data_IF_304890607986
#
_entry.id   IF_304890607986
#
_cell.length_a   1.000
_cell.length_b   1.000
_cell.length_c   1.000
_cell.angle_alpha   90.00
_cell.angle_beta   90.00
_cell.angle_gamma   90.00
#
_symmetry.space_group_name_H-M   'P 1'
#
loop_
_entity.id
_entity.type
_entity.pdbx_description
1 polymer ?
#
# COMPACT_ATOMS: atom_id res chain seq x y z
N UNK A 1 -7.38 -12.56 -11.72
CA UNK A 1 -9.01 -12.17 -12.21
C UNK A 1 -9.61 -13.13 -12.33
N UNK A 2 -9.47 -14.44 -13.36
CA UNK A 2 -10.35 -15.32 -13.81
C UNK A 2 -11.06 -15.87 -12.68
N UNK A 3 -10.38 -16.63 -11.70
CA UNK A 3 -10.62 -17.13 -10.70
C UNK A 3 -11.40 -16.58 -9.69
N UNK A 4 -11.59 -15.39 -9.53
CA UNK A 4 -12.61 -14.40 -8.88
C UNK A 4 -13.80 -14.73 -9.59
N UNK A 5 -14.23 -14.77 -10.86
CA UNK A 5 -15.46 -14.47 -11.55
C UNK A 5 -16.39 -15.44 -11.04
N UNK A 6 -17.50 -14.96 -11.06
CA UNK A 6 -18.66 -15.91 -11.10
C UNK A 6 -18.82 -16.56 -9.64
N UNK A 7 -18.04 -15.76 -8.28
CA UNK A 7 -17.72 -16.19 -6.92
C UNK A 7 -19.37 -15.63 -6.43
N UNK A 8 -20.03 -16.02 -5.49
CA UNK A 8 -20.82 -15.46 -4.40
C UNK A 8 -20.23 -14.02 -3.56
N UNK A 9 -18.73 -14.00 -3.86
CA UNK A 9 -18.07 -13.54 -2.76
C UNK A 9 -17.70 -11.92 -3.95
N UNK A 10 -17.88 -10.89 -4.07
CA UNK A 10 -17.12 -9.86 -4.67
C UNK A 10 -15.93 -9.70 -4.44
N UNK A 11 -14.94 -9.87 -5.12
CA UNK A 11 -13.65 -9.58 -5.20
C UNK A 11 -12.61 -8.30 -5.75
N UNK A 12 -12.37 -7.89 -5.22
CA UNK A 12 -11.63 -6.18 -5.30
C UNK A 12 -10.19 -6.33 -5.64
N UNK A 13 -9.10 -6.48 -6.86
CA UNK A 13 -7.90 -6.77 -6.65
C UNK A 13 -6.76 -5.53 -6.47
N UNK A 14 -5.69 -5.57 -6.25
CA UNK A 14 -5.09 -4.28 -6.19
C UNK A 14 -4.33 -4.76 -6.96
N UNK A 15 -3.55 -3.79 -7.68
CA UNK A 15 -2.26 -4.57 -8.63
C UNK A 15 -0.51 -4.00 -7.67
N UNK A 16 0.16 -5.03 -7.88
CA UNK A 16 1.09 -5.49 -7.00
C UNK A 16 2.10 -4.54 -7.12
N UNK A 17 2.45 -3.59 -6.17
CA UNK A 17 3.74 -2.30 -6.59
C UNK A 17 5.03 -3.25 -6.64
N UNK A 18 5.36 -4.42 -5.95
CA UNK A 18 6.54 -4.41 -5.62
C UNK A 18 6.84 -6.26 -5.80
N UNK A 19 7.27 -5.85 -7.33
CA UNK A 19 7.70 -7.63 -7.69
C UNK A 19 8.63 -6.80 -8.84
N UNK A 20 9.71 -7.55 -8.74
CA UNK A 20 10.65 -8.01 -7.32
C UNK A 20 10.09 -6.52 -6.34
N UNK A 21 10.53 -6.98 -4.90
CA UNK A 21 10.44 -6.61 -3.74
C UNK A 21 11.62 -5.39 -3.17
N UNK A 22 13.27 -6.12 -4.18
CA UNK A 22 13.91 -5.83 -3.83
C UNK A 22 14.49 -6.13 -5.25
N UNK A 23 14.55 -5.44 -6.25
CA UNK A 23 15.35 -5.43 -7.85
C UNK A 23 16.76 -5.36 -7.57
N UNK A 24 17.52 -6.51 -7.87
CA UNK A 24 19.04 -5.97 -7.95
C UNK A 24 19.59 -7.27 -6.90
N UNK A 25 18.94 -7.50 -6.01
CA UNK A 25 19.09 -8.55 -5.02
C UNK A 25 18.33 -9.82 -4.86
N UNK A 26 16.89 -10.28 -5.45
CA UNK A 26 16.42 -11.12 -5.79
C UNK A 26 16.31 -11.34 -6.95
N UNK A 27 15.46 -12.43 -7.50
CA UNK A 27 14.77 -12.85 -8.63
C UNK A 27 13.40 -13.11 -8.65
N UNK A 28 12.60 -12.46 -9.61
CA UNK A 28 10.68 -12.77 -9.38
C UNK A 28 10.83 -13.18 -10.72
N UNK A 29 9.38 -14.13 -10.96
CA UNK A 29 8.74 -14.95 -12.19
C UNK A 29 8.44 -13.14 -13.08
N UNK A 30 8.66 -12.04 -12.38
CA UNK A 30 8.19 -10.69 -13.36
C UNK A 30 8.95 -9.35 -12.44
N UNK A 31 9.36 -8.32 -13.35
CA UNK A 31 9.65 -7.27 -12.74
C UNK A 31 8.43 -6.06 -13.28
N UNK A 32 7.94 -5.39 -12.46
CA UNK A 32 6.59 -4.57 -12.60
C UNK A 32 7.23 -2.78 -12.45
N UNK A 33 7.23 -2.06 -13.33
CA UNK A 33 7.74 -0.76 -13.16
C UNK A 33 6.40 0.01 -13.53
N UNK A 34 6.32 1.38 -14.21
CA UNK A 34 5.16 2.22 -14.70
C UNK A 34 4.42 1.50 -15.67
N UNK A 35 4.89 1.12 -16.21
CA UNK A 35 4.22 0.58 -18.07
C UNK A 35 3.49 -0.94 -17.82
N UNK A 36 3.89 -1.36 -16.63
CA UNK A 36 2.91 -2.56 -16.62
C UNK A 36 1.90 -2.23 -15.25
N UNK A 37 2.69 -0.88 -14.70
CA UNK A 37 1.60 -0.58 -13.26
C UNK A 37 0.03 0.03 -14.50
N UNK A 38 0.32 0.93 -15.20
CA UNK A 38 -0.46 1.36 -16.15
C UNK A 38 -1.15 0.76 -16.54
N UNK A 39 -0.91 -0.75 -16.92
CA UNK A 39 -1.65 -1.33 -17.94
C UNK A 39 -2.60 -2.44 -16.89
N UNK A 40 -1.76 -3.01 -15.50
CA UNK A 40 -3.43 -3.26 -14.61
C UNK A 40 -3.68 -2.16 -14.09
N UNK A 41 -3.49 -1.29 -13.98
CA UNK A 41 -5.17 -0.13 -13.61
C UNK A 41 -5.89 0.61 -14.58
N UNK A 42 -5.52 0.07 -15.80
CA UNK A 42 -6.48 -0.29 -17.00
C UNK A 42 -7.59 -1.37 -16.56
N UNK A 43 -6.98 -2.75 -15.79
CA UNK A 43 -8.48 -3.34 -15.49
C UNK A 43 -9.72 -3.23 -14.73
N UNK A 44 -10.70 -3.37 -14.98
CA UNK A 44 -12.01 -2.99 -14.97
C UNK A 44 -11.49 -3.36 -13.10
N UNK A 45 -11.63 -4.66 -13.06
CA UNK A 45 -11.48 -5.44 -12.09
C UNK A 45 -10.26 -5.00 -10.79
N UNK A 46 -9.02 -4.25 -11.29
CA UNK A 46 -8.17 -3.86 -10.66
C UNK A 46 -9.03 -2.23 -9.98
N UNK A 47 -8.77 -2.38 -8.54
CA UNK A 47 -9.28 -0.84 -7.49
C UNK A 47 -8.06 -0.19 -6.99
N UNK A 48 -6.86 -0.36 -7.47
CA UNK A 48 -5.87 0.62 -7.07
C UNK A 48 -4.36 -0.61 -7.22
N UNK A 49 -3.46 0.72 -6.53
CA UNK A 49 -1.98 0.46 -6.42
C UNK A 49 -2.01 -0.74 -5.21
N UNK A 50 -1.46 -1.91 -4.97
CA UNK A 50 -1.29 -2.68 -3.83
C UNK A 50 0.07 -2.13 -2.61
N UNK A 51 -0.14 -2.63 -1.73
CA UNK A 51 0.59 -2.27 -0.36
C UNK A 51 2.05 -1.86 -1.14
N UNK A 52 2.23 -0.27 -1.43
CA UNK A 52 3.49 0.15 -1.99
C UNK A 52 4.32 -0.09 -0.47
N UNK A 53 5.57 -1.17 -0.31
CA UNK A 53 6.38 -1.73 0.56
C UNK A 53 7.64 -0.84 0.55
N UNK A 54 7.87 -0.79 -0.53
CA UNK A 54 9.37 0.67 -1.17
C UNK A 54 9.13 1.21 -0.67
N UNK A 55 9.02 1.73 0.61
CA UNK A 55 8.96 2.90 1.33
C UNK A 55 10.24 3.71 0.85
N UNK A 56 11.64 3.16 1.14
CA UNK A 56 13.03 4.21 1.12
C UNK A 56 12.47 4.39 -0.70
N UNK A 57 12.23 3.39 -1.48
CA UNK A 57 12.24 4.36 -2.89
C UNK A 57 11.20 5.63 -2.83
N UNK A 58 9.87 5.62 -2.41
CA UNK A 58 9.10 6.40 -2.46
C UNK A 58 9.77 7.54 -1.68
N UNK A 59 10.42 7.63 -0.37
CA UNK A 59 10.55 8.62 0.38
C UNK A 59 12.14 9.65 -0.59
N UNK A 60 12.75 8.40 -0.98
CA UNK A 60 14.23 9.59 -1.73
C UNK A 60 14.13 9.47 -3.31
N UNK A 61 12.76 8.96 -3.59
CA UNK A 61 12.45 9.81 -5.22
C UNK A 61 13.40 8.62 -6.10
N UNK A 62 13.08 7.20 -5.68
CA UNK A 62 13.51 6.31 -7.00
C UNK A 62 12.45 6.50 -8.35
N UNK A 63 13.01 6.36 -9.62
CA UNK A 63 12.60 5.95 -10.81
C UNK A 63 10.92 5.23 -10.79
N UNK A 64 11.75 4.01 -10.40
CA UNK A 64 10.44 2.85 -10.00
C UNK A 64 9.05 3.25 -9.30
N UNK A 65 9.69 3.97 -8.49
CA UNK A 65 8.51 4.23 -7.67
C UNK A 65 8.03 5.44 -7.79
N UNK A 66 8.41 6.53 -8.36
CA UNK A 66 7.60 7.55 -8.74
C UNK A 66 7.06 7.05 -9.83
N UNK A 67 7.25 6.29 -10.91
CA UNK A 67 6.29 5.96 -11.90
C UNK A 67 5.60 5.02 -11.63
N UNK A 68 5.41 4.09 -10.53
CA UNK A 68 4.35 3.50 -10.25
C UNK A 68 3.25 4.66 -9.41
N UNK A 69 4.07 5.47 -8.64
CA UNK A 69 2.53 5.70 -7.66
C UNK A 69 2.29 6.81 -8.61
N UNK A 70 2.96 7.53 -9.58
CA UNK A 70 2.28 8.55 -10.84
C UNK A 70 1.57 7.45 -11.69
N UNK A 71 1.21 6.54 -11.69
CA UNK A 71 0.32 5.40 -12.22
C UNK A 71 -0.87 5.42 -11.69
N UNK A 72 -0.86 5.51 -10.33
CA UNK A 72 -1.95 5.33 -9.54
C UNK A 72 -2.13 6.61 -9.37
N UNK A 73 -1.87 7.62 -9.13
CA UNK A 73 -2.26 8.78 -9.02
C UNK A 73 -2.82 9.56 -10.65
N UNK A 74 -2.75 8.89 -11.79
CA UNK A 74 -3.35 9.30 -12.79
C UNK A 74 -4.63 8.18 -12.99
N UNK A 75 -4.58 7.03 -12.34
CA UNK A 75 -5.89 6.32 -12.88
C UNK A 75 -7.16 6.71 -12.02
N UNK A 76 -6.75 7.04 -10.89
CA UNK A 76 -7.63 8.20 -9.71
C UNK A 76 -8.14 6.88 -8.86
N UNK A 77 -7.55 6.00 -8.84
CA UNK A 77 -7.52 5.02 -7.83
C UNK A 77 -7.05 4.79 -6.59
N UNK A 78 -6.85 4.05 -5.58
CA UNK A 78 -6.39 3.87 -4.16
C UNK A 78 -4.84 3.68 -4.80
N UNK A 79 -3.96 4.20 -3.72
CA UNK A 79 -2.86 3.54 -3.34
C UNK A 79 -2.87 3.41 -1.83
N UNK A 80 -2.44 1.82 -2.02
CA UNK A 80 -2.46 1.49 -0.71
C UNK A 80 -0.76 1.26 -0.25
N UNK A 81 -1.17 1.75 1.26
CA UNK A 81 0.45 1.54 1.87
C UNK A 81 0.98 0.88 2.71
N UNK A 82 2.00 0.72 3.07
CA UNK A 82 2.70 -0.33 4.08
C UNK A 82 3.45 0.69 5.02
N UNK A 83 3.51 1.46 5.81
CA UNK A 83 3.96 2.43 6.39
C UNK A 83 4.58 2.07 8.00
N UNK A 84 4.95 0.48 7.50
CA UNK A 84 5.75 0.04 8.99
C UNK A 84 7.15 0.92 9.59
N UNK A 85 6.56 1.51 10.79
CA UNK A 85 7.78 2.46 11.61
C UNK A 85 8.43 3.99 10.80
N UNK A 86 7.55 4.05 9.91
CA UNK A 86 6.97 5.66 9.36
C UNK A 86 6.44 6.79 10.28
N UNK A 87 7.66 7.67 10.86
CA UNK A 87 6.61 8.92 11.56
C UNK A 87 7.39 10.27 11.12
N UNK A 88 6.83 10.96 11.94
CA UNK A 88 6.67 12.41 11.60
C UNK A 88 7.01 12.83 10.26
N UNK A 89 8.23 13.36 9.67
CA UNK A 89 8.45 14.27 8.56
C UNK A 89 8.55 13.21 7.32
N UNK A 90 8.94 11.78 7.17
CA UNK A 90 8.83 10.60 6.81
C UNK A 90 7.52 9.77 6.53
N UNK A 91 6.37 10.02 7.22
CA UNK A 91 5.23 9.63 7.19
C UNK A 91 4.37 10.52 6.29
N UNK A 92 4.73 12.21 6.43
CA UNK A 92 4.07 13.04 5.73
C UNK A 92 4.55 12.72 3.91
N UNK A 93 6.12 12.62 4.06
CA UNK A 93 6.68 12.38 2.73
C UNK A 93 5.63 11.39 1.40
N UNK A 94 5.69 9.75 2.90
CA UNK A 94 5.36 9.12 2.22
C UNK A 94 3.14 9.30 1.64
N UNK A 95 2.77 9.96 2.51
CA UNK A 95 1.00 10.42 2.31
C UNK A 95 1.40 11.53 1.04
N UNK A 96 2.43 12.82 1.31
CA UNK A 96 2.26 13.74 -0.13
C UNK A 96 3.02 12.48 -1.62
N UNK A 97 3.58 11.92 -1.48
CA UNK A 97 3.62 10.86 -2.29
C UNK A 97 2.29 10.29 -2.97
N UNK A 98 1.27 10.21 -2.40
CA UNK A 98 0.09 9.91 -2.72
C UNK A 98 -0.47 9.05 -1.99
N UNK A 99 -0.07 8.12 -1.06
CA UNK A 99 -0.31 6.64 -0.41
C UNK A 99 -1.21 7.05 0.49
N UNK A 100 -2.84 6.57 0.58
CA UNK A 100 -3.64 6.63 1.73
C UNK A 100 -3.96 5.84 2.56
N UNK A 101 -3.55 4.78 2.59
CA UNK A 101 -3.49 3.65 3.56
C UNK A 101 -2.38 3.54 4.45
N UNK A 102 -2.70 2.53 5.75
CA UNK A 102 -1.51 1.33 6.39
C UNK A 102 -2.30 0.61 7.33
N UNK A 103 -1.74 -0.59 6.81
CA UNK A 103 -2.33 -1.72 7.60
C UNK A 103 -1.49 -2.05 8.83
N UNK A 104 0.25 -1.45 8.86
CA UNK A 104 1.21 -1.81 9.44
C UNK A 104 1.39 -0.99 10.98
N UNK A 105 0.94 -0.89 11.50
CA UNK A 105 0.52 -0.71 12.63
C UNK A 105 1.35 -1.60 13.83
N UNK A 106 2.13 -0.76 14.73
CA UNK A 106 3.11 -1.45 15.55
C UNK A 106 2.58 -1.62 16.89
N UNK A 107 1.63 -0.23 17.23
CA UNK A 107 1.26 0.32 19.04
C UNK A 107 -0.02 1.14 18.15
N UNK A 108 -1.10 1.63 19.64
CA UNK A 108 -1.69 2.95 19.74
C UNK A 108 -1.04 4.16 19.17
N UNK A 109 -0.10 4.71 19.60
CA UNK A 109 0.39 5.84 19.16
C UNK A 109 0.78 6.18 18.01
N UNK A 110 1.33 4.84 16.95
CA UNK A 110 1.74 4.61 15.48
C UNK A 110 -0.33 4.60 15.13
N UNK A 111 -0.99 4.02 15.53
CA UNK A 111 -2.63 4.12 14.79
C UNK A 111 -3.02 5.49 14.92
N UNK A 112 -2.83 5.97 16.18
CA UNK A 112 -3.16 7.81 16.61
C UNK A 112 -2.67 8.24 15.37
N UNK A 113 -1.12 8.76 15.22
CA UNK A 113 -0.28 9.20 14.34
C UNK A 113 -0.52 9.04 12.65
N UNK A 114 -0.94 8.16 12.41
CA UNK A 114 -0.90 7.92 10.83
C UNK A 114 -2.83 8.42 10.84
N UNK A 115 -3.53 8.04 11.76
CA UNK A 115 -4.90 8.40 11.63
C UNK A 115 -4.78 9.93 11.63
N UNK A 116 -4.12 10.79 12.49
CA UNK A 116 -4.36 12.37 12.44
C UNK A 116 -3.71 12.69 11.23
N UNK A 117 -2.44 11.85 10.49
CA UNK A 117 -1.74 11.97 9.65
C UNK A 117 -3.13 12.44 8.09
N UNK A 118 -4.16 11.64 8.51
CA UNK A 118 -5.05 11.65 7.49
C UNK A 118 -4.86 9.86 6.48
N UNK A 119 -4.43 9.19 7.10
CA UNK A 119 -4.54 7.67 6.73
C UNK A 119 -5.63 6.90 6.79
N UNK A 120 -6.48 6.46 5.41
CA UNK A 120 -7.03 5.45 6.01
C UNK A 120 -6.35 4.25 6.93
N UNK A 121 -6.93 3.66 8.23
CA UNK A 121 -6.52 2.36 8.56
C UNK A 121 -6.91 1.42 8.56
N UNK A 122 -6.34 0.24 8.00
CA UNK A 122 -6.60 -1.56 7.73
C UNK A 122 -6.40 -1.83 9.08
N UNK A 123 -7.22 -2.15 10.07
CA UNK A 123 -6.91 -2.92 11.30
C UNK A 123 -6.67 -4.25 10.80
N UNK A 124 -5.72 -4.87 10.85
CA UNK A 124 -5.27 -6.49 10.96
C UNK A 124 -5.16 -7.01 12.76
N UNK A 125 -5.57 -8.23 12.77
CA UNK A 125 -5.88 -9.09 13.83
C UNK A 125 -4.45 -8.81 14.97
N UNK A 126 -3.24 -8.81 14.11
CA UNK A 126 -2.08 -8.40 14.71
C UNK A 126 -2.08 -6.86 15.40
N UNK A 127 -2.66 -5.85 14.98
CA UNK A 127 -2.85 -4.20 15.53
C UNK A 127 -3.11 -4.93 17.16
N UNK A 128 -2.02 -4.50 18.11
CA UNK A 128 -2.24 -4.13 19.60
C UNK A 128 -2.89 -3.70 20.06
N UNK A 129 -3.88 -2.92 19.59
CA UNK A 129 -4.97 -2.42 19.60
C UNK A 129 -6.35 -3.05 20.13
N UNK A 130 -6.12 -3.84 19.53
CA UNK A 130 -7.54 -4.89 19.42
C UNK A 130 -7.84 -5.87 21.07
N UNK A 131 -6.06 -6.27 20.75
CA UNK A 131 -6.46 -7.16 21.99
C UNK A 131 -6.27 -6.77 23.45
N UNK A 132 -6.12 -5.34 23.52
CA UNK A 132 -6.30 -4.23 25.03
C UNK A 132 -7.77 -4.20 25.26
N UNK A 133 -8.54 -4.23 24.36
CA UNK A 133 -10.11 -3.48 24.76
C UNK A 133 -10.98 -4.71 25.58
N UNK A 134 -10.02 -5.49 25.81
CA UNK A 134 -11.15 -7.01 26.63
C UNK A 134 -11.00 -6.73 28.20
N UNK A 135 -9.46 -6.35 28.11
CA UNK A 135 -8.96 -5.94 30.15
C UNK A 135 -8.96 -5.28 30.93
N UNK A 136 -10.11 -3.78 30.42
CA UNK A 136 -10.45 -2.64 31.64
C UNK A 136 -11.78 -2.97 31.73
N UNK A 137 -12.41 -3.95 31.98
CA UNK A 137 -13.84 -3.94 33.46
C UNK A 137 -13.45 -4.02 34.46
#
# INVERSE_FOLDING_TARGET
MDASRHLPLQVMVAAPSSVPSTPGLEMSGADFAGAEMETMLGWPEVRGVAEVMDMHGVLHGSERMQEIVQAGLNSGKLIEGHARGLSGADLQAYLAAGVTSDHELTSADDALEKLRAGLTIEIAARTPICCRISSRR
#
